data_IF_718748360456
#
_entry.id   IF_718748360456
#
_cell.length_a   1.000
_cell.length_b   1.000
_cell.length_c   1.000
_cell.angle_alpha   90.00
_cell.angle_beta   90.00
_cell.angle_gamma   90.00
#
_symmetry.space_group_name_H-M   'P 1'
#
loop_
_entity.id
_entity.type
_entity.pdbx_description
1 polymer ?
#
# COMPACT_ATOMS: atom_id res chain seq x y z
N UNK A 1 -37.48 -39.86 9.81
CA UNK A 1 -36.30 -39.63 9.44
C UNK A 1 -35.34 -39.86 8.98
N UNK A 2 -35.76 -39.09 7.61
CA UNK A 2 -35.24 -39.43 6.52
C UNK A 2 -34.71 -38.53 5.79
N UNK A 3 -34.87 -36.87 5.82
CA UNK A 3 -34.01 -35.82 5.66
C UNK A 3 -32.85 -35.20 5.64
N UNK A 4 -32.49 -35.81 7.35
CA UNK A 4 -31.12 -35.50 7.43
C UNK A 4 -29.74 -36.29 6.89
N UNK A 5 -30.58 -37.35 6.43
CA UNK A 5 -29.34 -38.55 5.83
C UNK A 5 -29.10 -38.25 4.38
N UNK A 6 -29.63 -37.06 3.44
CA UNK A 6 -29.58 -36.55 2.05
C UNK A 6 -28.95 -35.41 2.41
N UNK A 7 -28.99 -34.49 2.62
CA UNK A 7 -28.70 -33.36 3.28
C UNK A 7 -27.25 -33.69 3.65
N UNK A 8 -26.73 -34.76 4.63
CA UNK A 8 -25.58 -35.15 4.99
C UNK A 8 -24.41 -35.47 3.58
N UNK A 9 -25.35 -35.71 2.88
CA UNK A 9 -24.82 -37.04 1.50
C UNK A 9 -24.26 -35.55 0.47
N UNK A 10 -25.07 -34.75 0.79
CA UNK A 10 -25.13 -33.38 -0.28
C UNK A 10 -24.07 -32.39 0.26
N UNK A 11 -23.85 -32.35 1.48
CA UNK A 11 -22.74 -31.73 2.10
C UNK A 11 -21.07 -32.58 1.94
N UNK A 12 -21.23 -33.69 2.04
CA UNK A 12 -20.17 -34.66 2.05
C UNK A 12 -19.57 -34.69 0.24
N UNK A 13 -20.42 -34.23 -0.52
CA UNK A 13 -20.11 -34.66 -1.94
C UNK A 13 -19.53 -33.14 -2.35
N UNK A 14 -20.41 -32.27 -1.93
CA UNK A 14 -19.92 -30.25 -1.87
C UNK A 14 -18.66 -30.25 -1.09
N UNK A 15 -18.34 -31.08 0.20
CA UNK A 15 -17.46 -30.32 0.65
C UNK A 15 -16.42 -29.72 -0.13
N UNK A 16 -15.93 -30.80 -1.09
CA UNK A 16 -14.28 -30.48 -1.70
C UNK A 16 -14.60 -29.15 -2.58
N UNK A 17 -15.49 -29.08 -3.29
CA UNK A 17 -15.70 -27.95 -3.71
C UNK A 17 -16.27 -26.53 -2.96
N UNK A 18 -16.49 -26.81 -1.41
CA UNK A 18 -16.80 -25.60 -0.60
C UNK A 18 -15.09 -25.23 -0.62
N UNK A 19 -14.58 -26.30 -0.14
CA UNK A 19 -13.10 -26.20 0.84
C UNK A 19 -12.39 -25.11 -1.06
N UNK A 20 -12.49 -25.86 -1.80
CA UNK A 20 -11.21 -25.72 -3.02
C UNK A 20 -12.22 -23.78 -3.18
N UNK A 21 -13.20 -23.25 -3.12
CA UNK A 21 -13.90 -21.98 -3.09
C UNK A 21 -13.39 -21.19 -2.15
N UNK A 22 -13.75 -21.80 -1.34
CA UNK A 22 -12.56 -20.70 0.48
C UNK A 22 -11.66 -20.57 0.03
N UNK A 23 -10.52 -21.65 -0.37
CA UNK A 23 -9.01 -21.63 -0.36
C UNK A 23 -8.39 -20.61 -1.41
N UNK A 24 -9.21 -20.60 -2.62
CA UNK A 24 -9.26 -19.26 -3.41
C UNK A 24 -9.58 -18.31 -3.28
N UNK A 25 -10.76 -17.75 -2.17
CA UNK A 25 -11.37 -16.95 -1.99
C UNK A 25 -10.14 -15.89 -1.12
N UNK A 26 -9.43 -17.11 -0.05
CA UNK A 26 -8.50 -16.83 0.63
C UNK A 26 -7.38 -16.57 0.38
N UNK A 27 -6.83 -16.98 -0.50
CA UNK A 27 -5.72 -16.45 -1.71
C UNK A 27 -5.62 -15.61 -2.36
N UNK A 28 -7.22 -15.30 -2.85
CA UNK A 28 -7.44 -13.86 -3.62
C UNK A 28 -7.55 -12.92 -2.10
N UNK A 29 -7.88 -12.94 -1.41
CA UNK A 29 -7.84 -11.90 -0.29
C UNK A 29 -6.77 -11.43 0.33
N UNK A 30 -5.84 -12.94 0.60
CA UNK A 30 -4.47 -12.51 1.39
C UNK A 30 -3.53 -11.29 -0.06
N UNK A 31 -3.97 -12.00 -0.96
CA UNK A 31 -3.33 -11.29 -2.54
C UNK A 31 -3.38 -10.18 -2.62
N UNK A 32 -5.27 -9.52 -2.17
CA UNK A 32 -5.61 -8.65 -2.45
C UNK A 32 -5.03 -7.63 -1.36
N UNK A 33 -5.04 -8.15 0.08
CA UNK A 33 -4.46 -7.63 1.21
C UNK A 33 -3.41 -7.05 1.39
N UNK A 34 -2.47 -7.96 0.61
CA UNK A 34 -1.29 -7.64 0.03
C UNK A 34 -0.78 -6.57 -0.61
N UNK A 35 -2.24 -6.08 -1.52
CA UNK A 35 -1.99 -4.98 -2.94
C UNK A 35 -2.49 -3.63 -2.04
N UNK A 36 -3.76 -4.19 -0.75
CA UNK A 36 -3.93 -2.87 -0.01
C UNK A 36 -3.71 -2.65 0.94
N UNK A 37 -2.89 -3.03 1.36
CA UNK A 37 -1.69 -3.04 3.34
C UNK A 37 -1.88 -1.67 2.89
N UNK A 38 -2.82 -1.09 3.78
CA UNK A 38 -2.10 0.82 4.00
C UNK A 38 -1.44 0.78 4.86
N UNK A 39 -0.43 1.35 4.31
CA UNK A 39 0.90 1.36 5.26
C UNK A 39 0.82 2.33 6.70
N UNK A 40 1.29 0.97 7.68
CA UNK A 40 1.39 1.53 9.10
C UNK A 40 2.71 2.48 9.43
N UNK A 41 2.52 3.78 8.62
CA UNK A 41 3.31 4.81 8.61
C UNK A 41 2.93 6.42 8.47
N UNK A 42 1.44 6.03 9.23
CA UNK A 42 1.20 7.03 9.43
C UNK A 42 1.77 8.20 10.43
N UNK A 43 2.49 7.03 11.74
CA UNK A 43 3.67 7.89 12.33
C UNK A 43 5.11 8.57 11.72
N UNK A 44 5.41 7.51 11.09
CA UNK A 44 6.45 7.90 10.45
C UNK A 44 6.13 8.50 9.04
N UNK A 45 5.00 9.05 8.33
CA UNK A 45 4.36 10.35 7.60
C UNK A 45 4.62 11.36 8.08
N UNK A 46 4.59 11.67 9.50
CA UNK A 46 4.35 13.07 10.15
C UNK A 46 5.92 13.49 10.26
N UNK A 47 6.72 12.64 10.41
CA UNK A 47 8.33 13.08 10.91
C UNK A 47 8.83 13.42 9.06
N UNK A 48 8.56 12.24 8.47
CA UNK A 48 8.66 13.01 6.88
C UNK A 48 8.32 13.92 6.20
N UNK A 49 7.28 14.04 6.48
CA UNK A 49 6.48 15.32 6.29
C UNK A 49 7.16 16.53 7.18
N UNK A 50 7.70 16.45 8.06
CA UNK A 50 8.25 17.70 8.75
C UNK A 50 9.44 17.81 7.98
N UNK A 51 10.35 16.46 7.81
CA UNK A 51 11.85 16.98 7.19
C UNK A 51 11.73 17.34 5.91
N UNK A 52 10.80 16.83 5.09
CA UNK A 52 10.38 17.54 3.68
C UNK A 52 10.16 19.01 3.39
N UNK A 53 9.22 19.54 4.41
CA UNK A 53 8.71 20.73 4.80
C UNK A 53 10.23 21.77 5.56
N UNK A 54 10.81 21.14 5.87
CA UNK A 54 12.39 21.94 6.44
C UNK A 54 13.23 22.17 5.25
N UNK A 55 13.40 20.86 4.76
CA UNK A 55 14.69 20.48 3.43
C UNK A 55 13.83 21.76 2.62
N UNK A 56 12.79 21.87 2.32
CA UNK A 56 12.38 22.69 0.86
C UNK A 56 11.59 24.27 1.53
N UNK A 57 11.42 24.04 2.89
CA UNK A 57 11.24 25.51 3.42
C UNK A 57 10.97 26.87 2.90
N UNK A 58 11.90 27.39 1.83
CA UNK A 58 12.27 28.22 0.45
C UNK A 58 10.83 28.09 -0.09
N UNK A 59 10.25 27.23 -0.35
CA UNK A 59 9.06 26.61 -1.37
C UNK A 59 7.72 26.77 -1.01
N UNK A 60 7.12 27.30 -1.55
CA UNK A 60 5.41 27.48 -1.08
C UNK A 60 4.97 26.26 -0.97
N UNK A 61 4.16 26.17 -0.32
CA UNK A 61 2.99 24.59 -0.27
C UNK A 61 2.64 24.51 -1.60
N UNK A 62 2.10 24.86 -2.27
CA UNK A 62 1.75 24.46 -3.91
C UNK A 62 2.70 24.16 -4.49
N UNK A 63 3.94 24.51 -4.41
CA UNK A 63 5.35 23.82 -4.98
C UNK A 63 5.82 22.32 -4.46
N UNK A 64 5.62 22.93 -3.38
CA UNK A 64 6.12 21.54 -2.59
C UNK A 64 5.31 19.79 -3.15
N UNK A 65 3.87 20.73 -3.21
CA UNK A 65 3.03 19.58 -3.59
C UNK A 65 3.50 19.14 -5.01
N UNK A 66 2.98 20.07 -5.90
CA UNK A 66 3.97 19.49 -7.49
C UNK A 66 5.29 18.95 -7.26
N UNK A 67 5.98 19.08 -6.36
CA UNK A 67 7.57 18.48 -6.61
C UNK A 67 7.24 17.01 -5.99
N UNK A 68 6.51 16.77 -4.93
CA UNK A 68 5.60 15.06 -4.74
C UNK A 68 5.00 14.45 -5.83
N UNK A 69 4.00 15.37 -6.47
CA UNK A 69 3.42 14.69 -7.68
C UNK A 69 4.65 14.21 -9.14
N UNK A 70 5.45 15.23 -8.92
CA UNK A 70 6.50 15.15 -9.95
C UNK A 70 7.26 13.68 -9.85
N UNK A 71 7.77 13.75 -8.43
CA UNK A 71 8.47 12.89 -8.08
C UNK A 71 7.79 11.24 -8.25
N UNK A 72 6.75 11.47 -7.95
CA UNK A 72 5.45 10.10 -7.91
C UNK A 72 5.29 9.30 -9.09
N UNK A 73 4.87 10.25 -9.86
CA UNK A 73 4.87 10.05 -11.27
C UNK A 73 6.12 9.56 -11.96
N UNK A 74 7.66 10.56 -11.84
CA UNK A 74 8.53 9.51 -12.60
C UNK A 74 8.96 8.59 -11.95
N UNK A 75 8.86 7.71 -10.93
CA UNK A 75 9.50 6.90 -10.18
C UNK A 75 8.04 5.63 -9.93
N UNK A 76 6.85 6.05 -10.15
CA UNK A 76 5.67 4.93 -10.13
C UNK A 76 5.89 4.91 -8.76
N UNK A 77 5.90 5.53 -7.91
CA UNK A 77 6.04 5.56 -6.30
C UNK A 77 4.55 6.34 -5.42
N UNK A 78 5.18 5.83 -4.79
CA UNK A 78 3.68 6.46 -3.42
C UNK A 78 4.31 8.06 -2.96
N UNK A 79 3.26 8.31 -2.36
CA UNK A 79 3.72 9.85 -2.08
C UNK A 79 5.17 9.99 -0.74
N UNK A 80 5.33 9.04 -0.08
CA UNK A 80 6.26 8.94 0.98
C UNK A 80 7.65 8.74 0.23
N UNK A 81 7.32 7.65 -0.82
CA UNK A 81 9.16 7.65 -1.73
C UNK A 81 9.03 8.72 -2.83
N UNK A 82 8.62 9.04 -2.72
CA UNK A 82 8.92 10.86 -3.46
C UNK A 82 9.15 11.51 -2.67
N UNK A 83 9.03 11.61 -1.69
CA UNK A 83 9.27 13.39 -0.38
C UNK A 83 10.40 12.28 0.20
N UNK A 84 10.88 11.22 0.12
CA UNK A 84 12.06 10.74 0.75
C UNK A 84 13.20 11.04 -0.61
N UNK A 85 12.86 10.47 -1.98
CA UNK A 85 13.57 10.49 -2.97
C UNK A 85 14.30 12.04 -3.10
N UNK A 86 13.17 12.87 -2.73
CA UNK A 86 13.20 14.32 -3.29
C UNK A 86 14.15 14.84 -2.47
N UNK A 87 13.88 14.35 -1.08
CA UNK A 87 14.91 15.01 -0.25
C UNK A 87 16.41 14.22 -0.40
N UNK A 88 16.61 12.98 -0.90
CA UNK A 88 18.11 12.76 -0.96
C UNK A 88 18.37 13.16 -2.51
N UNK A 89 17.89 13.22 -3.21
CA UNK A 89 17.64 14.08 -4.63
C UNK A 89 18.72 15.65 -3.90
N UNK A 90 17.71 15.98 -3.27
CA UNK A 90 18.42 17.44 -3.05
C UNK A 90 19.93 17.41 -2.06
N UNK A 91 19.85 16.38 -0.99
CA UNK A 91 21.23 16.43 -0.17
C UNK A 91 22.48 16.08 -0.88
N UNK A 92 22.41 15.01 -1.87
CA UNK A 92 22.91 15.00 -3.27
C UNK A 92 23.30 15.88 -3.96
N UNK A 93 22.73 17.19 -4.03
CA UNK A 93 23.02 18.57 -4.62
C UNK A 93 23.85 19.04 -3.92
N UNK A 94 23.25 19.32 -2.42
CA UNK A 94 24.20 20.65 -1.57
C UNK A 94 25.66 19.54 -1.30
N UNK A 95 25.82 18.55 -1.41
CA UNK A 95 27.40 17.94 -1.03
C UNK A 95 28.24 18.08 -2.89
N UNK A 96 27.92 18.74 -3.40
CA UNK A 96 28.45 19.35 -4.60
C UNK A 96 29.33 20.36 -4.61
N UNK A 97 29.49 21.05 -3.74
CA UNK A 97 29.73 22.37 -3.80
C UNK A 97 31.30 22.86 -2.96
#
# INVERSE_FOLDING_TARGET
MGGVMDVALVVWRNSTGILVTVAVFLIFLAGFWKVFRPIAAAGNRSELERRFRNVFSMMTEDRRQALIDHYSYKNDCGREEAMKRAIDDRNRDDGRW
#
